data_IF_693956339497
#
_entry.id   IF_693956339497
#
_cell.length_a   1.000
_cell.length_b   1.000
_cell.length_c   1.000
_cell.angle_alpha   90.00
_cell.angle_beta   90.00
_cell.angle_gamma   90.00
#
_symmetry.space_group_name_H-M   'P 1'
#
loop_
_entity.id
_entity.type
_entity.pdbx_description
1 polymer ?
#
# COMPACT_ATOMS: atom_id res chain seq x y z
N UNK A 1 5.44 -11.95 -18.05
CA UNK A 1 5.91 -12.61 -16.60
C UNK A 1 5.86 -14.37 -17.14
N UNK A 2 4.89 -14.38 -16.31
CA UNK A 2 4.94 -16.04 -16.48
C UNK A 2 5.00 -16.80 -16.99
N UNK A 3 5.29 -16.14 -18.84
CA UNK A 3 5.36 -17.12 -19.78
C UNK A 3 6.64 -16.75 -20.29
N UNK A 4 7.49 -16.25 -19.72
CA UNK A 4 9.57 -16.13 -19.81
C UNK A 4 9.95 -17.55 -19.11
N UNK A 5 11.03 -17.90 -19.91
CA UNK A 5 11.64 -18.75 -19.36
C UNK A 5 12.52 -18.65 -18.60
N UNK A 6 13.07 -17.87 -18.30
CA UNK A 6 13.58 -17.60 -16.83
C UNK A 6 13.19 -17.16 -15.60
N UNK A 7 11.65 -17.22 -15.65
CA UNK A 7 10.68 -17.15 -14.42
C UNK A 7 10.18 -18.59 -14.01
N UNK A 8 10.40 -18.33 -13.01
CA UNK A 8 10.25 -19.90 -12.42
C UNK A 8 8.98 -19.94 -12.44
N UNK A 9 8.10 -19.24 -12.10
CA UNK A 9 6.82 -19.49 -12.16
C UNK A 9 6.21 -20.64 -10.70
N UNK A 10 5.07 -21.02 -10.62
CA UNK A 10 3.95 -20.98 -11.26
C UNK A 10 3.46 -20.12 -10.67
N UNK A 11 3.39 -18.87 -10.20
CA UNK A 11 3.04 -17.23 -10.22
C UNK A 11 3.89 -16.13 -9.94
N UNK A 12 3.78 -15.13 -10.05
CA UNK A 12 4.44 -13.76 -9.46
C UNK A 12 4.14 -13.48 -8.34
N UNK A 13 5.13 -12.88 -7.31
CA UNK A 13 4.77 -11.88 -6.58
C UNK A 13 4.34 -10.65 -7.26
N UNK A 14 3.64 -10.03 -6.57
CA UNK A 14 3.46 -8.16 -6.88
C UNK A 14 4.20 -7.36 -5.55
N UNK A 15 4.57 -6.50 -5.74
CA UNK A 15 5.37 -5.44 -5.23
C UNK A 15 4.75 -4.03 -5.44
N UNK A 16 3.88 -3.35 -4.62
CA UNK A 16 3.75 -2.06 -4.81
C UNK A 16 3.43 -1.06 -3.24
N UNK A 17 4.06 -0.15 -3.80
CA UNK A 17 4.08 1.41 -2.82
C UNK A 17 2.87 2.36 -3.43
N UNK A 18 2.25 2.88 -2.42
CA UNK A 18 1.35 3.74 -2.64
C UNK A 18 0.03 3.25 -3.62
N UNK A 19 -0.31 4.13 -4.57
CA UNK A 19 -1.34 3.81 -5.74
C UNK A 19 -0.99 2.55 -6.32
N UNK A 20 0.38 2.68 -6.59
CA UNK A 20 0.71 1.12 -6.68
C UNK A 20 0.28 0.05 -6.43
N UNK A 21 0.78 -0.24 -4.81
CA UNK A 21 0.16 -0.82 -3.88
C UNK A 21 -1.68 -1.26 -3.70
N UNK A 22 -2.07 -0.59 -4.05
CA UNK A 22 -3.87 -0.50 -4.16
C UNK A 22 -3.86 -1.62 -5.67
N UNK A 23 -3.36 -1.41 -6.63
CA UNK A 23 -3.19 -1.73 -8.01
C UNK A 23 -2.74 -3.23 -7.73
N UNK A 24 -1.31 -3.49 -7.14
CA UNK A 24 -1.21 -4.52 -6.35
C UNK A 24 -2.58 -5.57 -6.02
N UNK A 25 -2.65 -5.13 -5.00
CA UNK A 25 -3.92 -5.65 -3.94
C UNK A 25 -5.16 -5.94 -5.21
N UNK A 26 -5.49 -4.85 -6.44
CA UNK A 26 -6.75 -5.29 -7.61
C UNK A 26 -5.89 -6.31 -8.19
N UNK A 27 -4.73 -6.37 -8.70
CA UNK A 27 -4.56 -7.60 -9.51
C UNK A 27 -4.82 -8.93 -8.63
N UNK A 28 -4.27 -9.16 -7.62
CA UNK A 28 -4.36 -10.18 -6.60
C UNK A 28 -5.72 -10.68 -6.32
N UNK A 29 -6.63 -9.52 -6.57
CA UNK A 29 -7.99 -9.86 -6.11
C UNK A 29 -8.78 -10.50 -7.40
N UNK A 30 -8.31 -10.16 -8.46
CA UNK A 30 -9.22 -10.09 -9.99
C UNK A 30 -8.32 -11.28 -10.88
N UNK A 31 -6.90 -11.35 -10.44
CA UNK A 31 -6.73 -12.19 -11.64
C UNK A 31 -5.72 -13.37 -11.28
N UNK A 32 -5.13 -13.95 -11.91
CA UNK A 32 -4.84 -15.46 -11.64
C UNK A 32 -3.18 -15.48 -11.08
N UNK A 33 -2.80 -16.77 -11.05
CA UNK A 33 -0.89 -16.66 -10.81
C UNK A 33 -0.47 -15.55 -9.63
N UNK A 34 -1.04 -14.86 -9.09
CA UNK A 34 -0.64 -14.17 -7.99
C UNK A 34 -0.14 -15.03 -6.80
N UNK A 35 0.93 -15.29 -6.91
CA UNK A 35 1.29 -16.33 -5.68
C UNK A 35 1.37 -15.16 -4.28
N UNK A 36 2.11 -14.10 -4.07
CA UNK A 36 2.13 -13.18 -2.83
C UNK A 36 2.26 -11.67 -3.23
N UNK A 37 1.79 -10.91 -2.45
CA UNK A 37 1.59 -9.61 -2.37
C UNK A 37 2.09 -8.87 -0.99
N UNK A 38 2.81 -7.71 -1.52
CA UNK A 38 3.26 -6.86 -0.96
C UNK A 38 2.85 -5.35 -0.80
N UNK A 39 1.97 -5.03 0.02
CA UNK A 39 1.50 -3.36 0.00
C UNK A 39 2.27 -2.50 0.75
N UNK A 40 3.14 -1.66 0.40
CA UNK A 40 3.48 -0.63 1.11
C UNK A 40 2.70 0.58 0.70
N UNK A 41 2.26 1.09 2.32
CA UNK A 41 1.56 2.15 2.24
C UNK A 41 0.57 2.52 1.55
N UNK A 42 -0.25 1.47 0.96
CA UNK A 42 -1.62 0.93 0.25
C UNK A 42 -2.57 1.55 1.23
N UNK A 43 -3.91 1.83 0.11
CA UNK A 43 -4.61 2.40 1.07
C UNK A 43 -6.17 0.88 1.28
N UNK A 44 -6.08 0.19 0.18
CA UNK A 44 -7.23 -1.15 -0.40
C UNK A 44 -8.24 -0.56 -0.47
N UNK A 45 -8.52 0.94 -0.97
CA UNK A 45 -9.47 1.95 -1.29
C UNK A 45 -9.06 2.23 -2.57
N UNK A 46 -10.60 2.08 -3.65
CA UNK A 46 -10.14 3.09 -4.98
C UNK A 46 -10.03 4.17 -4.73
N UNK A 47 -9.22 5.10 -5.33
CA UNK A 47 -9.27 6.72 -5.14
C UNK A 47 -10.06 7.38 -5.68
N UNK A 48 -9.64 7.74 -6.79
CA UNK A 48 -9.82 9.21 -7.32
C UNK A 48 -10.37 8.06 -8.75
N UNK A 49 -10.24 7.45 -9.71
CA UNK A 49 -10.99 7.21 -10.16
C UNK A 49 -11.30 5.81 -10.18
N UNK A 50 -12.45 5.48 -11.11
CA UNK A 50 -13.05 4.14 -10.95
C UNK A 50 -11.69 2.78 -11.38
N UNK A 51 -11.75 1.70 -10.63
CA UNK A 51 -10.87 0.84 -10.99
C UNK A 51 -12.29 -0.01 -12.01
N UNK A 52 -11.39 -0.82 -13.14
CA UNK A 52 -12.04 -1.77 -14.20
C UNK A 52 -11.78 -3.14 -14.49
N UNK A 53 -12.27 -4.16 -14.37
CA UNK A 53 -12.15 -5.40 -14.33
C UNK A 53 -13.26 -6.33 -15.11
N UNK A 54 -12.82 -5.98 -16.79
CA UNK A 54 -14.50 -6.71 -16.95
C UNK A 54 -15.65 -5.96 -17.05
N UNK A 55 -16.56 -6.99 -16.22
CA UNK A 55 -17.85 -6.26 -15.56
C UNK A 55 -17.54 -6.06 -14.31
N UNK A 56 -16.70 -5.87 -13.88
CA UNK A 56 -16.76 -5.51 -12.40
C UNK A 56 -15.87 -4.30 -12.24
N UNK A 57 -16.78 -3.28 -11.82
CA UNK A 57 -15.91 -2.05 -11.26
C UNK A 57 -15.72 -1.88 -10.24
N UNK A 58 -15.02 -0.99 -9.43
CA UNK A 58 -15.24 -0.50 -8.33
C UNK A 58 -15.07 1.19 -8.02
N UNK A 59 -16.21 1.80 -7.72
CA UNK A 59 -15.96 3.14 -7.32
C UNK A 59 -15.32 3.77 -6.46
N UNK A 60 -14.94 4.93 -7.19
CA UNK A 60 -13.96 5.66 -6.37
C UNK A 60 -14.41 6.22 -5.27
N UNK A 61 -13.79 6.26 -4.17
CA UNK A 61 -13.80 6.74 -2.56
C UNK A 61 -14.09 7.92 -2.69
N UNK A 62 -13.12 8.81 -3.70
CA UNK A 62 -13.25 10.73 -3.72
C UNK A 62 -12.76 10.90 -2.46
N UNK A 63 -12.62 12.63 -3.11
CA UNK A 63 -12.05 13.14 -1.85
C UNK A 63 -12.61 14.36 -1.46
N UNK A 64 -12.04 15.39 -1.00
CA UNK A 64 -12.67 16.55 -0.20
C UNK A 64 -11.69 17.66 -0.24
N UNK A 65 -10.89 18.55 -0.95
CA UNK A 65 -9.82 19.39 -0.68
C UNK A 65 -9.91 20.43 0.01
N UNK A 66 -10.91 20.36 0.58
CA UNK A 66 -11.13 21.53 1.85
C UNK A 66 -10.52 20.71 3.14
N UNK A 67 -10.87 19.85 3.11
CA UNK A 67 -10.58 18.94 4.45
C UNK A 67 -8.51 19.22 4.26
N UNK A 68 -7.69 19.67 3.37
CA UNK A 68 -6.63 20.28 3.55
C UNK A 68 -5.97 21.19 4.66
N UNK A 69 -5.18 20.75 5.78
CA UNK A 69 -4.67 21.73 6.32
C UNK A 69 -3.28 22.57 5.95
N UNK A 70 -2.67 23.29 6.36
CA UNK A 70 -1.64 24.09 6.35
C UNK A 70 -0.82 24.31 7.30
N UNK A 71 0.57 23.75 7.22
CA UNK A 71 1.09 23.86 8.45
C UNK A 71 1.29 25.16 8.98
N UNK A 72 2.20 25.53 9.62
CA UNK A 72 2.56 26.59 10.67
C UNK A 72 3.96 26.88 9.02
N UNK A 73 4.55 26.13 8.57
CA UNK A 73 5.54 26.18 7.54
C UNK A 73 5.48 26.61 6.02
N UNK A 74 4.28 26.21 6.18
CA UNK A 74 3.12 26.80 4.87
C UNK A 74 2.84 25.30 3.83
N UNK A 75 3.63 24.43 4.09
CA UNK A 75 3.44 23.17 3.50
C UNK A 75 1.77 22.81 4.21
N UNK A 76 1.56 22.20 2.60
CA UNK A 76 0.14 21.32 2.72
C UNK A 76 0.20 20.39 3.28
N UNK A 77 -0.92 19.62 4.56
CA UNK A 77 -0.60 18.12 4.74
C UNK A 77 -2.29 17.84 4.61
N UNK A 78 -2.32 16.56 3.83
CA UNK A 78 -3.59 16.36 2.81
C UNK A 78 -3.56 15.00 3.50
N UNK A 79 -3.39 14.46 4.56
CA UNK A 79 -3.30 13.28 5.05
C UNK A 79 -5.24 13.10 5.13
N UNK A 80 -5.68 14.08 5.41
CA UNK A 80 -7.41 13.69 6.01
C UNK A 80 -8.23 14.28 4.28
N UNK A 81 -7.64 14.53 3.26
CA UNK A 81 -8.63 14.67 1.97
C UNK A 81 -9.37 13.55 1.50
N UNK A 82 -8.77 12.68 1.70
CA UNK A 82 -10.02 11.00 1.48
C UNK A 82 -11.35 11.15 1.92
N UNK A 83 -12.26 10.57 1.31
CA UNK A 83 -13.75 11.10 2.21
C UNK A 83 -14.01 9.85 3.36
N UNK A 84 -14.73 9.82 4.27
CA UNK A 84 -14.73 8.80 5.26
C UNK A 84 -15.03 7.42 4.86
N UNK A 85 -14.41 6.78 5.33
CA UNK A 85 -14.63 4.91 4.93
C UNK A 85 -15.89 4.83 5.71
N UNK A 86 -17.19 5.34 5.54
CA UNK A 86 -18.26 4.35 5.98
C UNK A 86 -18.43 2.91 5.65
N UNK A 87 -18.87 2.04 7.21
CA UNK A 87 -18.82 1.03 6.73
C UNK A 87 -17.70 0.11 6.79
N UNK A 88 -16.35 0.84 6.95
CA UNK A 88 -15.26 0.06 7.36
C UNK A 88 -15.03 -1.08 6.24
N UNK A 89 -14.74 -1.96 6.16
CA UNK A 89 -14.55 -2.84 5.36
C UNK A 89 -15.64 -3.50 4.43
N UNK A 90 -16.67 -2.71 5.00
CA UNK A 90 -18.36 -3.35 3.74
C UNK A 90 -18.09 -1.66 2.67
N UNK A 91 -17.37 -1.24 3.20
CA UNK A 91 -17.44 -0.17 2.06
C UNK A 91 -17.32 -0.19 0.54
N UNK A 92 -18.28 -0.06 -0.54
CA UNK A 92 -18.24 -0.38 -1.85
C UNK A 92 -17.04 0.11 -2.34
N UNK A 93 -16.29 0.46 -2.35
CA UNK A 93 -14.90 1.43 -2.67
C UNK A 93 -13.73 0.78 -2.49
N UNK A 94 -13.90 0.00 -1.55
CA UNK A 94 -12.63 -1.21 -1.04
C UNK A 94 -12.70 -2.25 -1.86
N UNK A 95 -11.33 -2.33 -2.68
CA UNK A 95 -10.55 -3.43 -3.30
C UNK A 95 -11.04 -4.83 -2.63
N UNK A 96 -11.88 -6.03 -3.11
CA UNK A 96 -12.16 -7.11 -2.77
C UNK A 96 -10.69 -8.15 -2.33
N UNK A 97 -10.13 -8.05 -1.20
CA UNK A 97 -9.10 -8.58 -0.71
C UNK A 97 -9.09 -9.88 -0.57
N UNK A 98 -10.46 -9.93 -0.33
CA UNK A 98 -11.03 -11.52 0.35
C UNK A 98 -10.61 -12.51 -0.97
N UNK A 99 -10.71 -12.13 -2.16
CA UNK A 99 -10.80 -12.93 -3.31
C UNK A 99 -9.08 -13.18 -3.82
N UNK A 100 -8.18 -12.71 -2.77
CA UNK A 100 -6.90 -13.16 -3.18
C UNK A 100 -6.56 -14.47 -2.89
N UNK A 101 -5.69 -15.17 -3.40
CA UNK A 101 -5.10 -16.54 -3.41
C UNK A 101 -3.89 -16.83 -2.45
N UNK A 102 -3.26 -15.85 -3.04
CA UNK A 102 -1.80 -15.68 -2.36
C UNK A 102 -2.19 -14.66 -0.64
N UNK A 103 -1.07 -15.03 -0.17
CA UNK A 103 -0.96 -13.76 1.04
C UNK A 103 -0.39 -12.58 0.80
N UNK A 104 -0.94 -11.74 1.80
CA UNK A 104 -0.45 -10.64 1.80
C UNK A 104 0.21 -9.49 3.13
N UNK A 105 1.34 -9.33 2.44
CA UNK A 105 2.10 -8.80 3.72
C UNK A 105 1.88 -7.02 3.15
N UNK A 106 1.23 -5.97 4.73
CA UNK A 106 1.12 -4.97 4.76
C UNK A 106 2.48 -4.04 5.35
N UNK A 107 3.15 -3.42 4.87
CA UNK A 107 4.08 -2.58 5.56
C UNK A 107 3.67 -1.38 5.62
N UNK A 108 3.84 -0.52 6.63
CA UNK A 108 3.19 0.87 6.85
C UNK A 108 4.01 1.68 8.11
N UNK A 109 4.12 2.87 6.79
CA UNK A 109 4.48 4.03 7.64
C UNK A 109 3.66 4.70 8.91
N UNK A 110 3.81 4.75 10.10
CA UNK A 110 2.67 5.40 11.22
C UNK A 110 2.54 6.83 10.64
N UNK A 111 4.02 7.52 10.55
CA UNK A 111 4.04 8.74 10.05
C UNK A 111 3.36 9.49 8.49
N UNK A 112 2.90 8.52 8.05
CA UNK A 112 2.23 8.85 6.54
C UNK A 112 1.57 10.00 6.71
N UNK A 113 1.59 10.94 5.63
CA UNK A 113 0.85 11.90 5.57
C UNK A 113 0.43 12.19 3.94
N UNK A 114 0.62 11.25 3.34
CA UNK A 114 -0.40 11.40 1.96
C UNK A 114 -1.57 10.78 2.44
N UNK A 115 -1.82 9.82 3.20
CA UNK A 115 -2.94 9.13 3.65
C UNK A 115 -2.59 7.99 4.82
N UNK A 116 -4.22 7.94 5.48
CA UNK A 116 -3.78 7.08 6.95
C UNK A 116 -3.43 5.50 6.60
N UNK A 117 -2.36 5.12 6.29
CA UNK A 117 -1.95 3.74 5.45
C UNK A 117 -2.19 2.69 7.06
N UNK A 118 -1.81 2.92 8.09
CA UNK A 118 -2.11 2.19 9.20
C UNK A 118 -3.66 2.17 9.16
N UNK A 119 -4.95 2.75 9.55
CA UNK A 119 -5.94 2.47 9.32
C UNK A 119 -6.67 1.49 8.19
N UNK A 120 -6.22 2.05 7.12
CA UNK A 120 -5.92 1.26 5.73
C UNK A 120 -5.49 -0.44 6.21
N UNK A 121 -4.37 -0.31 6.76
CA UNK A 121 -4.24 -1.95 7.05
C UNK A 121 -4.98 -2.72 7.90
N UNK A 122 -5.46 -1.83 8.54
CA UNK A 122 -6.02 -2.85 9.69
C UNK A 122 -7.80 -2.98 8.94
N UNK A 123 -7.98 -2.26 8.72
CA UNK A 123 -9.63 -2.31 7.93
C UNK A 123 -9.22 -3.55 7.08
N UNK A 124 -8.07 -3.66 5.87
CA UNK A 124 -7.53 -4.78 5.03
C UNK A 124 -7.69 -6.11 5.76
N UNK A 125 -7.44 -5.74 6.97
CA UNK A 125 -7.41 -7.19 7.41
C UNK A 125 -8.48 -7.58 8.45
N UNK A 126 -9.50 -6.80 8.70
CA UNK A 126 -10.82 -7.29 9.29
C UNK A 126 -11.52 -7.84 8.02
N UNK A 127 -11.21 -7.14 6.83
CA UNK A 127 -11.97 -7.49 5.54
C UNK A 127 -11.52 -8.66 5.21
N UNK A 128 -10.31 -9.20 5.52
CA UNK A 128 -9.86 -10.63 5.28
C UNK A 128 -10.57 -11.72 6.41
N UNK A 129 -10.18 -11.19 7.59
CA UNK A 129 -10.75 -11.98 8.60
C UNK A 129 -12.22 -12.43 8.63
N UNK A 130 -13.26 -11.28 8.32
CA UNK A 130 -14.47 -11.37 8.22
C UNK A 130 -15.00 -12.09 6.88
N UNK A 131 -13.99 -12.60 5.82
CA UNK A 131 -14.36 -13.08 5.03
C UNK A 131 -13.76 -14.58 5.32
N UNK A 132 -13.37 -15.12 6.23
CA UNK A 132 -12.66 -16.49 6.85
C UNK A 132 -11.40 -16.41 6.36
N UNK A 133 -10.47 -15.76 5.84
CA UNK A 133 -9.00 -15.91 5.74
C UNK A 133 -8.55 -15.19 6.78
N UNK A 134 -6.98 -15.81 6.84
CA UNK A 134 -5.96 -15.55 8.56
C UNK A 134 -6.05 -13.98 8.52
N UNK A 135 -5.87 -13.30 9.54
CA UNK A 135 -5.14 -12.33 9.96
C UNK A 135 -3.73 -11.91 9.16
N UNK A 136 -4.05 -10.91 8.18
CA UNK A 136 -2.77 -9.79 7.23
C UNK A 136 -1.96 -10.01 8.67
N UNK A 137 -0.63 -10.05 7.87
CA UNK A 137 0.68 -9.53 8.15
C UNK A 137 0.63 -8.09 7.91
N UNK A 138 0.81 -7.20 9.01
CA UNK A 138 1.24 -6.10 9.14
C UNK A 138 2.38 -5.34 9.81
N UNK A 139 3.03 -4.65 9.46
CA UNK A 139 4.37 -4.16 9.86
C UNK A 139 4.29 -2.90 10.08
N UNK A 140 4.16 -1.80 10.87
CA UNK A 140 3.96 -0.86 11.19
C UNK A 140 5.61 -0.01 11.82
N UNK A 141 6.00 1.04 11.22
CA UNK A 141 6.83 1.66 11.46
C UNK A 141 6.63 2.95 11.76
N UNK A 142 7.15 3.51 13.69
CA UNK A 142 6.66 4.53 13.98
C UNK A 142 7.76 5.76 13.36
N UNK A 143 7.71 7.07 13.21
CA UNK A 143 8.40 7.75 12.30
C UNK A 143 8.89 7.78 11.01
N UNK A 144 8.00 6.60 10.47
CA UNK A 144 8.30 6.75 9.08
C UNK A 144 6.51 7.18 8.22
N UNK A 145 7.44 7.63 7.01
CA UNK A 145 6.41 8.55 6.00
C UNK A 145 5.81 7.89 5.21
N UNK A 146 5.36 8.10 3.95
CA UNK A 146 4.93 7.63 2.60
C UNK A 146 5.81 6.98 1.86
N UNK A 147 7.07 7.75 1.66
CA UNK A 147 8.06 7.04 0.82
C UNK A 147 9.32 6.06 1.12
N UNK A 148 8.47 5.01 1.65
CA UNK A 148 9.98 3.81 2.38
C UNK A 148 10.51 3.12 0.71
N UNK A 149 11.60 4.05 0.73
CA UNK A 149 12.02 3.71 -0.61
C UNK A 149 13.29 2.72 0.15
N UNK A 150 14.19 2.06 -1.09
CA UNK A 150 15.14 0.71 -0.45
C UNK A 150 16.55 1.17 0.76
N UNK A 151 16.88 0.78 1.04
CA UNK A 151 17.68 1.20 2.07
C UNK A 151 18.66 2.26 1.66
N UNK A 152 18.95 3.07 2.65
CA UNK A 152 20.04 3.99 2.05
C UNK A 152 19.63 5.41 1.55
N UNK A 153 18.35 5.43 0.52
CA UNK A 153 17.69 6.65 0.26
C UNK A 153 17.29 7.59 1.18
N UNK A 154 17.96 8.58 0.82
CA UNK A 154 17.62 10.13 1.61
C UNK A 154 16.34 10.46 1.82
N UNK A 155 15.63 10.40 2.61
CA UNK A 155 14.00 11.13 3.46
C UNK A 155 13.74 11.98 2.49
N UNK A 156 12.94 12.67 1.80
CA UNK A 156 12.33 13.19 1.15
C UNK A 156 11.10 14.23 2.16
N UNK A 157 11.25 14.84 3.26
CA UNK A 157 10.09 15.11 4.12
C UNK A 157 9.21 16.02 3.71
N UNK A 158 9.38 16.64 1.95
CA UNK A 158 8.08 17.66 1.61
C UNK A 158 8.52 17.54 0.26
N UNK A 159 7.69 17.37 -1.35
CA UNK A 159 8.13 17.75 -2.50
C UNK A 159 6.40 18.09 -3.51
N UNK A 160 6.88 18.82 -3.74
CA UNK A 160 5.64 19.00 -5.11
C UNK A 160 4.67 17.88 -5.43
N UNK A 161 3.16 17.92 -4.82
CA UNK A 161 2.38 17.24 -5.35
C UNK A 161 1.76 17.08 -6.45
N UNK A 162 2.01 16.32 -7.81
CA UNK A 162 1.53 16.93 -8.90
C UNK A 162 0.32 16.77 -9.27
N UNK A 163 -0.60 16.12 -8.47
CA UNK A 163 -2.02 16.47 -9.11
C UNK A 163 -2.32 17.73 -8.39
N UNK A 164 -1.68 18.22 -6.82
CA UNK A 164 -2.09 19.31 -6.74
C UNK A 164 -1.62 20.55 -6.61
N UNK A 165 -0.45 20.81 -7.91
CA UNK A 165 0.69 21.63 -7.81
C UNK A 165 0.90 22.48 -6.81
N UNK A 166 1.26 22.19 -5.53
CA UNK A 166 1.44 22.01 -4.19
C UNK A 166 2.71 21.68 -3.48
N UNK A 167 3.14 21.79 -2.68
CA UNK A 167 4.49 21.24 -2.37
C UNK A 167 3.46 20.39 -1.01
N UNK A 168 3.70 19.42 -0.40
CA UNK A 168 2.86 18.52 0.35
C UNK A 168 4.14 18.14 1.18
N UNK A 169 3.78 18.03 2.84
CA UNK A 169 4.28 16.81 3.50
C UNK A 169 3.93 15.19 3.36
N UNK A 170 5.74 14.53 3.08
CA UNK A 170 4.78 12.98 3.35
C UNK A 170 5.34 12.43 4.54
N UNK A 171 5.66 13.15 5.88
CA UNK A 171 6.03 12.36 6.79
C UNK A 171 7.30 11.58 7.09
N UNK A 172 7.45 11.40 8.50
CA UNK A 172 8.70 10.74 8.81
C UNK A 172 9.41 11.48 9.33
N UNK A 173 10.54 10.72 9.78
CA UNK A 173 11.88 11.42 10.81
C UNK A 173 13.38 10.75 10.32
N UNK A 174 13.89 11.44 9.80
CA UNK A 174 15.36 10.89 9.07
C UNK A 174 15.69 9.51 9.80
N UNK A 175 16.24 9.50 10.86
CA UNK A 175 16.71 7.91 11.76
C UNK A 175 15.63 7.25 11.70
N UNK A 176 14.33 7.61 11.80
CA UNK A 176 13.33 6.31 11.90
C UNK A 176 13.15 5.74 10.79
N UNK A 177 13.24 6.49 9.83
CA UNK A 177 12.37 6.55 8.34
C UNK A 177 13.70 5.60 7.48
N UNK A 178 15.32 5.41 7.78
CA UNK A 178 16.23 4.87 7.23
C UNK A 178 16.39 3.64 8.02
N UNK A 179 15.76 3.52 9.27
CA UNK A 179 16.01 1.99 10.05
C UNK A 179 14.73 1.45 9.66
N UNK A 180 13.72 2.09 8.89
CA UNK A 180 12.44 1.20 8.32
C UNK A 180 12.88 1.01 7.03
N UNK A 181 12.91 2.00 6.23
CA UNK A 181 13.99 1.32 4.74
C UNK A 181 14.52 0.28 4.93
N UNK A 182 15.49 0.11 6.13
CA UNK A 182 16.46 -1.34 6.25
C UNK A 182 15.55 -2.35 6.44
N UNK A 183 14.70 -2.35 7.37
CA UNK A 183 14.19 -3.43 7.93
C UNK A 183 13.44 -4.07 6.75
N UNK A 184 12.39 -3.05 6.43
CA UNK A 184 11.26 -3.45 5.30
C UNK A 184 11.66 -4.11 4.31
N UNK A 185 12.98 -3.58 3.71
CA UNK A 185 14.06 -4.06 2.40
C UNK A 185 13.84 -5.92 3.41
N UNK A 186 14.21 -6.12 4.12
CA UNK A 186 14.65 -7.64 4.92
C UNK A 186 13.24 -8.56 4.86
N UNK A 187 12.52 -8.05 5.20
CA UNK A 187 10.91 -8.40 5.45
C UNK A 187 10.46 -8.85 4.17
N UNK A 188 10.39 -7.64 3.53
CA UNK A 188 10.34 -8.63 1.87
C UNK A 188 10.80 -9.37 1.29
N UNK A 189 12.30 -9.07 1.36
CA UNK A 189 12.88 -10.50 0.82
C UNK A 189 12.28 -11.97 1.57
N UNK A 190 12.58 -11.91 2.77
CA UNK A 190 11.57 -12.82 3.61
C UNK A 190 10.57 -13.21 3.47
N UNK A 191 9.40 -12.45 2.81
CA UNK A 191 8.52 -13.02 2.56
C UNK A 191 8.39 -13.48 1.25
N UNK A 192 9.05 -12.22 -0.08
CA UNK A 192 8.84 -13.44 -1.27
C UNK A 192 9.96 -14.64 -1.29
N UNK A 193 10.95 -14.68 -0.43
CA UNK A 193 11.98 -16.22 -0.60
C UNK A 193 10.42 -17.09 0.01
N UNK A 194 9.62 -16.91 1.05
CA UNK A 194 8.85 -17.83 1.89
C UNK A 194 7.76 -18.62 0.91
N UNK A 195 7.34 -17.25 -0.16
CA UNK A 195 5.84 -17.43 -1.06
C UNK A 195 6.73 -18.13 -2.56
N UNK A 196 7.67 -17.54 -2.66
CA UNK A 196 8.01 -18.05 -4.46
C UNK A 196 9.66 -18.75 -4.40
N UNK A 197 9.72 -19.11 -3.02
CA UNK A 197 11.12 -20.02 -3.15
C UNK A 197 12.04 -19.43 -2.79
N UNK A 198 13.53 -19.86 -2.44
CA UNK A 198 14.02 -19.07 -2.55
C UNK A 198 15.20 -18.76 -3.33
N UNK A 199 16.16 -17.53 -2.97
CA UNK A 199 16.55 -16.76 -4.39
C UNK A 199 17.72 -17.97 -4.34
N UNK A 200 18.14 -18.14 -5.91
CA UNK A 200 19.78 -18.89 -5.92
C UNK A 200 20.50 -18.01 -5.24
N UNK A 201 21.56 -18.61 -4.37
CA UNK A 201 22.67 -18.14 -4.05
C UNK A 201 23.35 -17.39 -4.95
N UNK A 202 23.21 -15.76 -4.98
CA UNK A 202 24.12 -14.97 -6.40
C UNK A 202 25.81 -15.44 -5.82
#
# INVERSE_FOLDING_TARGET
MTQHFLVKGPGIGLLGISLGADICLSMASFLKNISATVSINGSGFNGNKPIYYKETSIPPLGHDLRRMKVAFSGLLDIVDIRNDIVGGYENPCMIPIEKAQGPILFIVGQDDHNWRSELYAQIASERLQAHGKGKAQIISYPGTGHYIEPPYFPMCPASLHRLLDKPVIWGGEPRAHSKAQIDAWKQILTFFSKHLGAFPKL
#
